data_IF_198081826503
#
_entry.id   IF_198081826503
#
_cell.length_a   1.000
_cell.length_b   1.000
_cell.length_c   1.000
_cell.angle_alpha   90.00
_cell.angle_beta   90.00
_cell.angle_gamma   90.00
#
_symmetry.space_group_name_H-M   'P 1'
#
loop_
_entity.id
_entity.type
_entity.pdbx_description
1 polymer ?
#
# COMPACT_ATOMS: atom_id res chain seq x y z
N UNK A 1 -28.61 -93.71 24.27
CA UNK A 1 -27.92 -94.60 23.19
C UNK A 1 -27.25 -93.26 22.30
N UNK A 2 -25.67 -93.60 21.59
CA UNK A 2 -24.88 -92.87 20.98
C UNK A 2 -25.46 -92.45 20.05
N UNK A 3 -25.29 -91.03 19.62
CA UNK A 3 -24.08 -91.25 18.02
C UNK A 3 -24.12 -89.38 18.11
N UNK A 4 -22.91 -88.95 18.20
CA UNK A 4 -22.35 -87.64 17.64
C UNK A 4 -22.48 -87.21 15.70
N UNK A 5 -23.06 -86.22 16.07
CA UNK A 5 -22.89 -85.27 14.99
C UNK A 5 -22.68 -83.69 14.98
N UNK A 6 -21.18 -83.34 15.25
CA UNK A 6 -20.40 -82.41 14.79
C UNK A 6 -20.55 -81.53 13.79
N UNK A 7 -21.41 -80.84 13.24
CA UNK A 7 -21.28 -80.10 12.01
C UNK A 7 -20.60 -78.48 12.86
N UNK A 8 -19.31 -78.79 12.21
CA UNK A 8 -18.12 -77.07 12.03
C UNK A 8 -19.09 -76.21 11.11
N UNK A 9 -19.94 -75.16 11.26
CA UNK A 9 -19.86 -74.26 10.42
C UNK A 9 -18.84 -73.45 10.34
N UNK A 10 -18.42 -73.40 9.26
CA UNK A 10 -17.30 -73.35 8.51
C UNK A 10 -17.50 -71.32 8.33
N UNK A 11 -17.44 -70.42 9.00
CA UNK A 11 -17.62 -69.35 8.31
C UNK A 11 -16.44 -68.33 7.78
N UNK A 12 -16.40 -68.39 6.56
CA UNK A 12 -15.00 -67.78 5.54
C UNK A 12 -15.49 -66.07 6.07
N UNK A 13 -14.09 -65.81 6.53
CA UNK A 13 -13.77 -64.60 6.79
C UNK A 13 -12.70 -63.87 5.72
N UNK A 14 -13.51 -63.54 4.73
CA UNK A 14 -12.91 -62.66 3.66
C UNK A 14 -12.31 -61.63 4.10
N UNK A 15 -10.74 -61.45 4.13
CA UNK A 15 -10.05 -60.41 4.51
C UNK A 15 -9.80 -59.53 3.22
N UNK A 16 -10.32 -58.77 2.81
CA UNK A 16 -9.80 -57.72 2.31
C UNK A 16 -8.66 -57.14 2.44
N UNK A 17 -7.49 -57.39 1.19
CA UNK A 17 -6.64 -56.62 1.51
C UNK A 17 -6.33 -55.73 0.82
N UNK A 18 -6.98 -54.34 1.20
CA UNK A 18 -6.74 -53.18 0.43
C UNK A 18 -4.55 -53.33 0.11
N UNK A 19 -4.66 -53.08 -0.71
CA UNK A 19 -3.16 -52.73 -1.14
C UNK A 19 -3.22 -51.18 -1.71
N UNK A 20 -2.37 -50.38 -0.49
CA UNK A 20 -2.17 -49.36 -0.50
C UNK A 20 -1.17 -49.28 -1.24
N UNK A 21 -0.95 -49.11 -2.59
CA UNK A 21 -0.41 -48.45 -3.76
C UNK A 21 -0.03 -47.59 -3.27
N UNK A 22 1.18 -47.08 -3.06
CA UNK A 22 2.23 -46.19 -3.14
C UNK A 22 2.44 -45.53 -4.20
N UNK A 23 1.73 -44.16 -5.32
CA UNK A 23 1.94 -43.79 -6.32
C UNK A 23 3.32 -42.91 -5.80
N UNK A 24 3.89 -43.11 -6.08
CA UNK A 24 5.41 -41.96 -6.14
C UNK A 24 4.97 -40.87 -6.79
N UNK A 25 4.59 -39.85 -6.56
CA UNK A 25 4.71 -38.26 -7.04
C UNK A 25 6.07 -38.35 -7.51
N UNK A 26 5.52 -38.96 -9.05
CA UNK A 26 6.93 -38.40 -9.80
C UNK A 26 6.62 -37.14 -10.39
N UNK A 27 7.69 -35.98 -9.35
CA UNK A 27 7.84 -34.67 -9.64
C UNK A 27 8.48 -34.47 -10.81
N UNK A 28 7.31 -34.37 -12.36
CA UNK A 28 8.17 -34.31 -13.24
C UNK A 28 9.30 -33.14 -13.43
N UNK A 29 10.44 -33.15 -13.41
CA UNK A 29 11.49 -32.06 -13.42
C UNK A 29 10.96 -31.56 -15.26
N UNK A 30 10.22 -30.62 -15.00
CA UNK A 30 10.07 -29.80 -16.27
C UNK A 30 11.38 -29.04 -16.56
N UNK A 31 11.76 -29.17 -17.70
CA UNK A 31 13.32 -29.16 -18.49
C UNK A 31 13.39 -27.29 -18.17
N UNK A 32 14.68 -27.54 -18.13
CA UNK A 32 14.71 -25.97 -17.59
C UNK A 32 14.61 -24.75 -18.70
N UNK A 33 13.57 -24.16 -19.11
CA UNK A 33 13.10 -23.40 -19.87
C UNK A 33 14.46 -22.05 -20.24
N UNK A 34 14.93 -22.72 -21.55
CA UNK A 34 16.47 -21.86 -21.87
C UNK A 34 15.85 -20.98 -23.35
N UNK A 35 15.13 -19.94 -22.98
CA UNK A 35 14.87 -19.27 -24.29
C UNK A 35 16.06 -18.75 -25.12
N UNK A 36 15.80 -18.79 -26.84
CA UNK A 36 16.92 -18.61 -27.80
C UNK A 36 17.00 -17.01 -27.15
N UNK A 37 17.75 -16.05 -27.83
CA UNK A 37 18.34 -14.98 -28.45
C UNK A 37 17.44 -14.48 -29.46
N UNK A 38 16.95 -15.06 -30.12
CA UNK A 38 15.57 -14.81 -31.00
C UNK A 38 14.53 -14.78 -29.87
N UNK A 39 14.18 -15.52 -29.63
CA UNK A 39 12.64 -15.48 -28.59
C UNK A 39 12.56 -14.34 -27.13
N UNK A 40 13.63 -14.52 -27.23
CA UNK A 40 14.10 -13.31 -25.75
C UNK A 40 13.79 -11.81 -27.11
N UNK A 41 14.48 -11.44 -27.77
CA UNK A 41 14.03 -10.25 -28.55
C UNK A 41 12.72 -9.91 -29.48
N UNK A 42 12.54 -11.06 -29.68
CA UNK A 42 11.22 -11.43 -29.72
C UNK A 42 9.95 -10.82 -28.95
N UNK A 43 9.72 -11.46 -27.71
CA UNK A 43 9.14 -11.01 -26.33
C UNK A 43 9.04 -9.50 -25.88
N UNK A 44 10.23 -9.15 -26.42
CA UNK A 44 10.51 -7.79 -25.79
C UNK A 44 9.87 -6.91 -27.07
N UNK A 45 10.09 -7.08 -28.62
CA UNK A 45 9.34 -6.29 -29.30
C UNK A 45 7.90 -6.55 -28.91
N UNK A 46 7.39 -7.83 -28.71
CA UNK A 46 5.80 -8.08 -28.29
C UNK A 46 5.62 -7.35 -27.18
N UNK A 47 5.83 -7.14 -26.04
CA UNK A 47 5.82 -6.64 -25.33
C UNK A 47 5.75 -5.05 -24.74
N UNK A 48 6.73 -4.34 -25.90
CA UNK A 48 6.87 -2.89 -25.91
C UNK A 48 6.14 -2.80 -26.99
N UNK A 49 5.04 -3.74 -28.12
CA UNK A 49 4.09 -3.12 -29.00
C UNK A 49 2.50 -3.28 -27.83
N UNK A 50 2.34 -4.56 -27.18
CA UNK A 50 1.21 -3.75 -26.24
C UNK A 50 1.15 -3.48 -25.32
N UNK A 51 2.47 -2.59 -24.63
CA UNK A 51 2.25 -1.47 -23.82
C UNK A 51 1.98 -0.56 -24.95
N UNK A 52 2.53 -0.71 -25.89
CA UNK A 52 2.11 0.83 -26.63
C UNK A 52 0.71 0.91 -27.25
N UNK A 53 -0.09 -0.50 -27.24
CA UNK A 53 -0.86 -0.53 -27.98
C UNK A 53 -2.39 -0.38 -26.60
N UNK A 54 -1.89 -0.78 -25.49
CA UNK A 54 -2.79 -0.72 -24.18
C UNK A 54 -3.11 0.38 -23.40
N UNK A 55 -1.92 1.76 -24.23
CA UNK A 55 -1.13 2.60 -22.86
C UNK A 55 -2.75 3.43 -23.58
N UNK A 56 -3.56 4.28 -22.49
CA UNK A 56 -4.49 5.55 -22.92
C UNK A 56 -5.66 5.12 -23.74
N UNK A 57 -5.73 3.46 -23.33
CA UNK A 57 -7.36 2.53 -23.81
C UNK A 57 -8.63 2.90 -23.17
N UNK A 58 -7.52 2.62 -21.52
CA UNK A 58 -8.93 2.20 -20.67
C UNK A 58 -8.82 3.39 -19.76
N UNK A 59 -10.05 3.76 -19.77
CA UNK A 59 -10.28 5.17 -18.63
C UNK A 59 -11.23 4.73 -17.23
N UNK A 60 -11.77 5.53 -16.69
CA UNK A 60 -12.61 5.67 -15.76
C UNK A 60 -12.25 4.10 -14.84
N UNK A 61 -11.16 3.44 -14.81
CA UNK A 61 -11.30 2.16 -14.13
C UNK A 61 -10.37 2.08 -12.44
N UNK A 62 -10.53 3.53 -12.21
CA UNK A 62 -9.74 3.37 -10.75
C UNK A 62 -10.79 4.83 -10.09
N UNK A 63 -11.01 3.93 -8.48
CA UNK A 63 -11.61 5.44 -7.88
C UNK A 63 -10.52 5.71 -6.76
N UNK A 64 -9.93 6.76 -7.09
CA UNK A 64 -9.43 7.33 -5.69
C UNK A 64 -9.82 8.19 -4.93
N UNK A 65 -11.08 7.61 -4.12
CA UNK A 65 -11.67 9.04 -3.22
C UNK A 65 -11.30 9.34 -1.97
N UNK A 66 -11.50 10.93 -2.32
CA UNK A 66 -10.95 11.71 -1.48
C UNK A 66 -12.23 12.15 -0.52
N UNK A 67 -12.37 11.44 0.55
CA UNK A 67 -13.64 11.65 1.52
C UNK A 67 -13.84 13.22 2.03
N UNK A 68 -14.88 13.39 2.38
CA UNK A 68 -14.93 14.71 3.18
C UNK A 68 -14.75 14.23 4.78
N UNK A 69 -15.23 15.04 5.48
CA UNK A 69 -15.07 14.98 7.23
C UNK A 69 -16.79 14.13 7.45
N UNK A 70 -17.73 14.12 7.01
CA UNK A 70 -19.27 13.78 6.84
C UNK A 70 -18.89 12.04 6.95
N UNK A 71 -17.94 12.02 6.05
CA UNK A 71 -17.89 10.37 6.05
C UNK A 71 -18.78 9.67 5.07
N UNK A 72 -19.43 10.53 4.55
CA UNK A 72 -20.51 10.51 3.56
C UNK A 72 -20.71 10.51 2.39
N UNK A 73 -19.33 11.52 1.87
CA UNK A 73 -19.09 12.27 0.69
C UNK A 73 -17.69 11.76 0.24
N UNK A 74 -17.78 12.18 -0.77
CA UNK A 74 -16.50 12.02 -1.33
C UNK A 74 -16.19 12.19 -2.84
N UNK A 75 -14.80 13.41 -3.26
CA UNK A 75 -14.88 13.52 -4.67
C UNK A 75 -13.66 12.54 -5.20
N UNK A 76 -13.22 12.48 -6.22
CA UNK A 76 -12.36 11.88 -7.48
C UNK A 76 -12.26 12.74 -8.47
N UNK A 77 -10.87 12.25 -8.96
CA UNK A 77 -10.44 12.52 -10.39
C UNK A 77 -10.31 11.66 -11.52
N UNK A 78 -10.74 11.74 -12.78
CA UNK A 78 -10.20 10.87 -13.69
C UNK A 78 -9.52 11.98 -14.80
N UNK A 79 -8.88 11.32 -15.46
CA UNK A 79 -7.54 11.88 -16.21
C UNK A 79 -8.26 10.78 -17.57
N UNK A 80 -9.01 11.58 -18.93
CA UNK A 80 -9.97 11.25 -20.04
C UNK A 80 -8.37 10.97 -21.32
N UNK A 81 -8.95 10.90 -22.22
CA UNK A 81 -8.11 11.19 -23.57
C UNK A 81 -7.81 12.65 -23.62
N UNK A 82 -6.83 13.13 -24.29
CA UNK A 82 -5.86 14.44 -24.47
C UNK A 82 -5.63 15.27 -23.01
N UNK A 83 -5.62 14.08 -21.97
CA UNK A 83 -5.14 14.75 -20.71
C UNK A 83 -6.26 15.57 -20.29
N UNK A 84 -7.75 15.28 -20.66
CA UNK A 84 -8.83 15.72 -20.07
C UNK A 84 -9.21 15.55 -19.00
N UNK A 85 -9.55 16.32 -17.54
CA UNK A 85 -9.74 16.08 -16.54
C UNK A 85 -11.54 16.44 -16.32
N UNK A 86 -12.30 15.45 -15.72
CA UNK A 86 -13.07 15.62 -14.91
C UNK A 86 -12.71 15.20 -13.65
N UNK A 87 -13.23 16.26 -12.64
CA UNK A 87 -13.76 16.30 -11.37
C UNK A 87 -15.34 15.87 -10.63
N UNK A 88 -15.56 14.60 -9.94
CA UNK A 88 -16.48 13.87 -9.80
C UNK A 88 -17.09 13.65 -8.44
N UNK A 89 -18.33 14.75 -7.57
CA UNK A 89 -18.64 14.52 -6.43
C UNK A 89 -19.48 13.64 -6.08
N UNK A 90 -19.37 12.63 -5.36
CA UNK A 90 -20.32 11.19 -4.67
C UNK A 90 -20.90 11.60 -3.20
N UNK A 91 -22.25 11.32 -3.56
CA UNK A 91 -22.63 11.55 -2.07
C UNK A 91 -23.08 10.17 -1.81
N UNK A 92 -22.12 9.01 -1.19
CA UNK A 92 -22.47 7.78 -1.00
C UNK A 92 -23.72 7.13 -0.44
N UNK A 93 -24.36 7.67 0.71
CA UNK A 93 -25.92 7.65 1.27
C UNK A 93 -26.95 8.06 0.82
N UNK A 94 -26.66 9.42 -0.08
CA UNK A 94 -27.71 9.89 -1.14
C UNK A 94 -27.98 9.40 -2.20
N UNK A 95 -26.85 8.49 -2.75
CA UNK A 95 -26.83 7.53 -4.10
C UNK A 95 -26.51 9.03 -5.12
N UNK A 96 -26.06 10.56 -4.50
CA UNK A 96 -25.98 11.44 -5.76
C UNK A 96 -24.50 10.86 -6.20
N UNK A 97 -24.53 11.57 -7.57
CA UNK A 97 -23.28 11.56 -8.14
C UNK A 97 -23.63 12.81 -9.11
N UNK A 98 -22.77 13.68 -9.59
CA UNK A 98 -22.76 14.79 -10.05
C UNK A 98 -21.09 15.31 -10.48
N UNK A 99 -21.15 16.65 -11.23
CA UNK A 99 -19.79 16.90 -11.38
C UNK A 99 -19.58 17.96 -9.68
N UNK A 100 -18.24 17.43 -9.72
CA UNK A 100 -17.97 18.58 -8.47
C UNK A 100 -17.60 20.27 -8.61
N UNK A 101 -17.59 20.59 -9.60
CA UNK A 101 -18.28 21.95 -9.74
C UNK A 101 -18.14 21.95 -11.46
N UNK A 102 -18.67 23.42 -11.81
CA UNK A 102 -18.68 23.76 -13.66
C UNK A 102 -17.02 23.90 -13.56
N UNK A 103 -16.44 23.37 -14.21
CA UNK A 103 -15.00 23.36 -15.54
C UNK A 103 -15.10 25.15 -15.74
N UNK A 104 -15.69 25.09 -16.48
CA UNK A 104 -16.03 26.66 -17.34
C UNK A 104 -15.96 27.91 -16.24
N UNK A 105 -16.75 27.90 -15.50
CA UNK A 105 -17.23 28.63 -14.21
C UNK A 105 -15.68 28.92 -13.57
N UNK A 106 -15.63 27.59 -13.20
CA UNK A 106 -14.00 28.06 -11.99
C UNK A 106 -12.72 28.46 -13.29
N UNK A 107 -12.76 28.19 -13.88
CA UNK A 107 -11.56 28.33 -15.51
C UNK A 107 -11.73 29.97 -15.26
N UNK A 108 -12.77 30.12 -15.51
CA UNK A 108 -13.13 31.93 -15.63
C UNK A 108 -12.62 32.79 -14.62
N UNK A 109 -13.09 31.99 -13.64
CA UNK A 109 -12.79 32.72 -12.35
C UNK A 109 -11.65 32.63 -11.46
N UNK A 110 -10.98 31.74 -12.00
CA UNK A 110 -9.32 31.57 -11.69
C UNK A 110 -8.26 32.35 -12.62
N UNK A 111 -8.63 31.94 -13.87
CA UNK A 111 -8.18 33.19 -14.83
C UNK A 111 -7.93 34.34 -14.26
N UNK A 112 -9.09 35.10 -14.19
CA UNK A 112 -9.44 36.65 -13.66
C UNK A 112 -8.56 36.58 -12.20
N UNK A 113 -8.83 35.76 -11.29
CA UNK A 113 -8.32 36.32 -10.18
C UNK A 113 -6.37 35.94 -10.32
N UNK A 114 -5.96 34.99 -11.22
CA UNK A 114 -4.41 34.63 -11.60
C UNK A 114 -3.73 35.52 -12.99
N UNK A 115 -4.21 36.34 -13.09
CA UNK A 115 -4.33 36.60 -14.71
C UNK A 115 -3.21 35.84 -15.48
N UNK A 116 -3.63 34.63 -15.89
CA UNK A 116 -2.89 33.39 -16.47
C UNK A 116 -4.03 32.89 -16.85
N UNK A 117 -4.18 32.26 -17.95
CA UNK A 117 -5.51 31.68 -19.14
C UNK A 117 -5.40 30.14 -18.12
N UNK A 118 -6.33 29.79 -17.68
CA UNK A 118 -6.79 28.59 -17.46
C UNK A 118 -7.51 28.11 -18.55
N UNK A 119 -7.25 26.36 -19.00
CA UNK A 119 -7.74 25.59 -19.24
C UNK A 119 -9.10 25.02 -18.41
N UNK A 120 -10.47 25.04 -18.98
CA UNK A 120 -11.61 24.57 -18.53
C UNK A 120 -11.09 22.92 -18.43
N UNK A 121 -11.04 22.29 -19.44
CA UNK A 121 -10.64 20.74 -19.49
C UNK A 121 -9.21 20.11 -18.63
N UNK A 122 -8.25 21.35 -18.44
CA UNK A 122 -6.90 20.94 -18.04
C UNK A 122 -6.85 21.65 -16.36
N UNK A 123 -7.73 21.62 -15.65
CA UNK A 123 -7.52 22.42 -14.15
C UNK A 123 -7.04 21.44 -13.25
N UNK A 124 -5.69 21.60 -12.85
CA UNK A 124 -5.17 21.05 -11.80
C UNK A 124 -5.63 21.64 -10.48
N UNK A 125 -6.42 21.10 -10.13
CA UNK A 125 -6.82 21.19 -8.91
C UNK A 125 -6.57 19.84 -7.42
N UNK A 126 -5.81 20.07 -6.47
CA UNK A 126 -5.16 19.25 -5.92
C UNK A 126 -5.66 18.55 -4.24
N UNK A 127 -6.78 19.81 -3.67
CA UNK A 127 -7.32 19.35 -2.67
C UNK A 127 -8.75 20.19 -3.03
N UNK A 128 -9.99 19.49 -2.57
CA UNK A 128 -11.40 19.91 -2.50
C UNK A 128 -12.32 19.67 -1.32
N UNK A 129 -11.92 20.59 -0.64
CA UNK A 129 -13.34 20.81 0.77
C UNK A 129 -14.11 21.61 0.37
N UNK A 130 -15.12 20.51 0.65
CA UNK A 130 -16.50 21.71 0.67
C UNK A 130 -17.24 22.01 2.24
N UNK A 131 -18.22 23.47 2.07
CA UNK A 131 -19.08 22.89 3.36
C UNK A 131 -20.24 22.33 3.84
N UNK A 132 -20.62 22.34 4.79
CA UNK A 132 -21.62 21.51 4.83
C UNK A 132 -22.86 21.51 4.03
N UNK A 133 -23.07 22.29 3.21
CA UNK A 133 -24.50 22.96 2.30
C UNK A 133 -23.66 23.00 0.85
N UNK A 134 -23.01 22.56 0.44
CA UNK A 134 -21.79 22.77 -0.84
C UNK A 134 -22.35 24.30 -1.75
N UNK A 135 -22.35 24.91 -0.68
CA UNK A 135 -22.63 26.05 -1.31
C UNK A 135 -21.23 26.59 -1.50
N UNK A 136 -20.39 26.40 -0.80
CA UNK A 136 -18.81 27.05 -1.00
C UNK A 136 -17.76 25.84 -0.97
N UNK A 137 -16.88 25.66 -1.65
CA UNK A 137 -15.40 24.95 -1.95
C UNK A 137 -14.33 25.78 -1.43
N UNK A 138 -13.50 24.85 -0.56
CA UNK A 138 -11.94 25.36 -0.54
C UNK A 138 -11.30 24.77 -1.41
N UNK A 139 -10.65 25.36 -2.55
CA UNK A 139 -9.52 24.52 -3.09
C UNK A 139 -8.23 24.78 -3.32
N UNK A 140 -7.18 23.97 -3.92
CA UNK A 140 -5.78 24.42 -3.62
C UNK A 140 -5.59 24.18 -5.12
N UNK A 141 -4.83 25.24 -5.67
CA UNK A 141 -3.92 25.93 -7.35
C UNK A 141 -3.04 26.11 -6.82
N UNK A 142 -2.11 25.11 -7.90
CA UNK A 142 -0.58 26.05 -7.43
C UNK A 142 -0.09 26.17 -5.85
N UNK A 143 -0.74 25.32 -5.27
CA UNK A 143 -0.41 25.28 -4.04
C UNK A 143 -1.11 26.20 -2.74
N UNK A 144 -1.62 27.17 -4.19
CA UNK A 144 -2.48 28.35 -3.20
C UNK A 144 -3.52 27.73 -2.46
N UNK A 145 -4.18 28.20 -1.09
CA UNK A 145 -5.75 28.26 -0.90
C UNK A 145 -6.98 29.39 -1.31
N UNK A 146 -7.92 29.11 -1.68
CA UNK A 146 -8.88 29.73 -2.21
C UNK A 146 -10.01 29.09 -1.53
N UNK A 147 -10.91 30.27 -1.88
CA UNK A 147 -12.45 29.47 -0.89
C UNK A 147 -13.36 30.31 -2.64
N UNK A 148 -13.83 29.24 -3.09
CA UNK A 148 -14.67 29.40 -4.17
C UNK A 148 -16.59 29.16 -3.96
N UNK A 149 -17.39 30.11 -3.74
CA UNK A 149 -18.65 30.27 -3.96
C UNK A 149 -19.03 29.54 -5.34
N UNK A 150 -19.53 28.38 -4.88
CA UNK A 150 -20.58 27.66 -6.09
C UNK A 150 -21.88 27.82 -6.79
N UNK A 151 -22.41 28.71 -6.33
CA UNK A 151 -23.56 29.63 -7.08
C UNK A 151 -23.12 30.70 -8.10
N UNK A 152 -22.09 31.62 -7.34
CA UNK A 152 -21.82 32.88 -8.17
C UNK A 152 -20.23 32.35 -8.81
N UNK A 153 -19.53 31.54 -8.62
CA UNK A 153 -18.41 31.18 -8.73
C UNK A 153 -17.06 33.00 -8.27
N UNK A 154 -17.83 33.40 -7.46
CA UNK A 154 -16.99 34.52 -6.54
C UNK A 154 -15.69 33.66 -6.18
N UNK A 155 -14.41 34.05 -6.09
CA UNK A 155 -13.11 33.39 -5.51
C UNK A 155 -11.92 34.34 -4.51
N UNK A 156 -12.09 34.01 -3.68
CA UNK A 156 -11.40 34.94 -2.29
C UNK A 156 -9.91 34.00 -1.90
N UNK A 157 -8.77 34.64 -1.25
CA UNK A 157 -7.44 33.62 -1.19
C UNK A 157 -8.09 33.57 0.80
N UNK A 158 -7.67 32.14 0.56
CA UNK A 158 -7.97 31.68 2.49
C UNK A 158 -7.22 30.89 2.75
N UNK A 159 -6.99 30.77 3.89
CA UNK A 159 -6.06 29.60 4.28
C UNK A 159 -6.45 28.12 3.89
N UNK A 160 -5.45 27.08 4.68
CA UNK A 160 -5.45 25.87 4.65
C UNK A 160 -7.20 25.75 5.57
N UNK A 161 -7.90 24.84 5.23
CA UNK A 161 -9.19 24.38 6.19
C UNK A 161 -8.09 23.14 7.21
N UNK A 162 -8.95 23.73 8.82
CA UNK A 162 -8.53 22.90 9.48
C UNK A 162 -8.64 21.23 9.51
N UNK A 163 -9.23 20.48 8.50
CA UNK A 163 -8.76 18.64 8.23
C UNK A 163 -7.49 19.06 7.34
N UNK A 164 -7.47 19.99 6.82
CA UNK A 164 -5.86 19.60 5.68
C UNK A 164 -4.78 19.90 6.76
N UNK A 165 -4.18 18.56 6.96
CA UNK A 165 -2.40 18.60 7.70
C UNK A 165 -1.16 18.59 5.94
N UNK A 166 -1.00 20.11 6.10
CA UNK A 166 0.00 20.51 4.98
C UNK A 166 0.97 18.91 4.89
N UNK A 167 1.11 18.39 3.71
CA UNK A 167 2.42 17.29 3.41
C UNK A 167 3.86 17.88 3.73
N UNK A 168 4.07 18.19 4.80
CA UNK A 168 5.52 18.22 5.51
C UNK A 168 5.58 16.92 5.24
N UNK A 169 6.58 17.04 3.94
CA UNK A 169 7.30 15.40 3.48
C UNK A 169 6.31 14.32 3.45
N UNK A 170 6.20 13.54 2.48
CA UNK A 170 5.38 12.52 2.37
C UNK A 170 4.12 11.97 3.16
N UNK A 171 3.08 12.54 2.39
CA UNK A 171 2.12 11.76 3.29
C UNK A 171 1.39 10.60 3.04
N UNK A 172 1.44 9.62 2.93
CA UNK A 172 0.85 8.03 2.78
C UNK A 172 -0.69 8.55 4.45
N UNK A 173 -1.04 9.57 3.93
CA UNK A 173 -2.62 9.55 4.62
C UNK A 173 -2.37 10.06 6.21
N UNK A 174 -2.68 10.87 6.78
CA UNK A 174 -2.97 11.29 8.32
C UNK A 174 -3.04 10.54 9.81
N UNK A 175 -2.55 11.52 10.60
CA UNK A 175 -2.30 11.32 11.75
C UNK A 175 -0.84 10.45 12.70
N UNK A 176 0.00 10.96 13.48
CA UNK A 176 0.57 11.47 14.59
C UNK A 176 2.14 10.98 14.31
N UNK A 177 2.84 11.82 13.98
CA UNK A 177 4.84 11.41 14.04
C UNK A 177 4.72 10.10 13.59
N UNK A 178 4.75 9.92 12.74
CA UNK A 178 4.86 8.37 11.80
C UNK A 178 6.61 8.91 11.65
N UNK A 179 7.56 7.83 11.95
CA UNK A 179 8.86 7.03 11.52
C UNK A 179 8.54 7.27 9.96
N UNK A 180 9.10 8.24 9.27
CA UNK A 180 8.31 8.14 7.91
C UNK A 180 9.80 7.18 7.29
N UNK A 181 9.39 6.33 7.00
CA UNK A 181 9.92 5.37 6.47
C UNK A 181 10.66 5.54 5.18
N UNK A 182 9.72 6.27 4.37
CA UNK A 182 9.90 6.94 2.76
C UNK A 182 11.03 8.15 2.69
N UNK A 183 10.99 9.01 4.15
CA UNK A 183 12.28 9.77 4.00
C UNK A 183 13.32 9.86 4.68
N UNK A 184 13.27 8.64 5.88
CA UNK A 184 14.18 8.28 6.59
C UNK A 184 15.66 6.78 5.62
N UNK A 185 14.39 6.03 5.81
CA UNK A 185 15.11 4.88 4.59
C UNK A 185 15.25 5.53 3.27
N UNK A 186 15.99 6.49 3.13
CA UNK A 186 16.28 6.43 1.08
C UNK A 186 16.28 5.13 0.76
N UNK A 187 15.41 4.71 -0.57
CA UNK A 187 15.48 4.17 -1.62
C UNK A 187 14.57 2.70 -0.80
N UNK A 188 13.08 3.23 -0.05
CA UNK A 188 12.08 2.05 -0.33
C UNK A 188 11.63 1.53 -1.75
N UNK A 189 11.43 0.28 -1.98
CA UNK A 189 11.24 -0.07 -2.82
C UNK A 189 9.82 0.13 -3.16
N UNK A 190 9.42 -0.59 -4.53
CA UNK A 190 8.13 -0.20 -4.98
C UNK A 190 7.40 -1.33 -4.00
N UNK A 191 7.47 -2.43 -3.77
CA UNK A 191 6.87 -3.01 -2.72
C UNK A 191 6.58 -2.33 -1.26
N UNK A 192 7.91 -2.15 -0.54
CA UNK A 192 7.45 -1.57 0.15
C UNK A 192 6.34 0.28 0.79
N UNK A 193 6.85 0.20 -1.05
CA UNK A 193 5.71 1.38 -1.07
C UNK A 193 4.34 1.24 -1.31
N UNK A 194 4.20 -0.10 -1.50
CA UNK A 194 2.67 -0.68 -1.54
C UNK A 194 1.78 -1.37 -0.46
N UNK A 195 3.11 -0.99 1.08
CA UNK A 195 2.34 -1.65 2.11
C UNK A 195 1.20 -0.82 2.58
N UNK A 196 0.16 -1.44 2.56
CA UNK A 196 -1.03 -0.87 3.23
C UNK A 196 -1.40 -1.45 4.53
N UNK A 197 -1.57 -0.75 5.05
CA UNK A 197 -1.83 -0.61 6.79
C UNK A 197 -3.34 -0.06 7.52
N UNK A 198 -4.15 -0.23 7.77
CA UNK A 198 -5.24 -0.01 8.23
C UNK A 198 -4.60 0.38 10.35
N UNK A 199 -5.00 1.49 10.46
CA UNK A 199 -4.38 2.08 11.86
C UNK A 199 -5.52 1.37 12.35
N UNK A 200 -6.86 1.16 12.50
CA UNK A 200 -8.05 1.23 12.74
C UNK A 200 -7.39 -0.62 12.58
N UNK A 201 -8.13 -1.24 13.67
CA UNK A 201 -8.56 -2.83 13.82
C UNK A 201 -9.49 -3.13 13.27
N UNK A 202 -10.20 -4.04 12.41
CA UNK A 202 -11.23 -4.29 10.90
C UNK A 202 -12.54 -4.34 12.43
N UNK A 203 -12.61 -4.42 13.20
CA UNK A 203 -13.56 -4.41 14.01
C UNK A 203 -13.90 -3.45 15.09
N UNK A 204 -13.00 -2.24 14.44
CA UNK A 204 -13.31 -0.87 14.95
C UNK A 204 -12.84 -0.76 16.59
N UNK A 205 -12.44 -1.56 17.25
CA UNK A 205 -12.27 -1.23 18.95
C UNK A 205 -10.96 -0.75 19.09
N UNK A 206 -9.81 -0.92 18.45
CA UNK A 206 -8.89 -0.27 18.52
C UNK A 206 -7.95 0.33 17.23
N UNK A 207 -7.00 1.46 17.67
CA UNK A 207 -6.40 2.54 17.15
C UNK A 207 -5.35 1.68 17.27
N UNK A 208 -4.16 1.00 16.44
CA UNK A 208 -2.13 1.40 16.46
C UNK A 208 -2.22 2.28 16.07
N UNK A 209 -0.66 2.74 16.56
CA UNK A 209 0.37 3.87 16.46
C UNK A 209 1.85 3.29 16.86
N UNK A 210 2.79 4.22 16.58
CA UNK A 210 4.37 4.02 16.87
C UNK A 210 4.32 5.30 17.98
N UNK A 211 4.95 5.54 19.01
CA UNK A 211 5.50 6.35 19.15
C UNK A 211 6.85 6.06 20.12
N UNK A 212 7.82 6.98 19.84
CA UNK A 212 9.39 6.88 19.90
C UNK A 212 9.89 5.47 19.73
N UNK A 213 9.16 5.10 18.62
CA UNK A 213 9.85 3.53 18.19
C UNK A 213 9.30 2.81 18.24
N UNK A 214 7.69 2.74 19.22
CA UNK A 214 7.57 1.36 20.39
C UNK A 214 6.25 2.17 19.45
N UNK A 215 5.49 0.10 19.21
CA UNK A 215 3.98 -0.07 19.10
C UNK A 215 3.21 0.37 20.21
N UNK A 216 2.29 1.01 20.16
CA UNK A 216 0.44 1.34 20.93
C UNK A 216 -0.13 1.03 20.27
N UNK A 217 -1.33 0.27 21.41
CA UNK A 217 -2.92 0.30 20.98
C UNK A 217 -3.82 0.92 21.86
N UNK A 218 -4.69 1.58 21.33
CA UNK A 218 -5.63 2.69 22.26
C UNK A 218 -7.21 2.60 22.10
N UNK A 219 -8.63 2.28 22.83
CA UNK A 219 -9.71 2.00 22.04
C UNK A 219 -9.70 3.27 21.36
N UNK A 220 -10.74 3.20 20.15
CA UNK A 220 -10.85 4.06 19.39
C UNK A 220 -11.87 5.02 20.11
N UNK A 221 -12.74 5.12 20.96
CA UNK A 221 -13.36 5.79 21.46
C UNK A 221 -12.65 6.55 22.80
N UNK A 222 -11.40 6.38 22.87
CA UNK A 222 -10.45 7.04 23.76
C UNK A 222 -10.39 6.08 24.87
N UNK A 223 -9.27 5.96 26.20
CA UNK A 223 -9.26 5.47 27.27
C UNK A 223 -7.71 5.13 27.26
N UNK A 224 -6.85 4.65 28.28
CA UNK A 224 -5.64 4.01 28.05
C UNK A 224 -5.47 3.17 26.99
N UNK A 225 -3.98 4.13 26.85
CA UNK A 225 -2.91 3.41 25.57
C UNK A 225 -2.47 1.75 26.42
N UNK A 226 -2.28 1.14 25.33
CA UNK A 226 -1.30 -0.09 26.00
C UNK A 226 0.12 -0.17 24.86
N UNK A 227 0.89 -0.43 25.34
CA UNK A 227 1.90 -0.38 24.65
C UNK A 227 2.55 -1.79 24.49
N UNK A 228 2.75 -2.53 23.14
CA UNK A 228 2.71 -3.21 22.70
C UNK A 228 4.55 -3.84 22.56
N UNK A 229 5.40 -3.12 22.52
CA UNK A 229 6.71 -3.27 22.51
C UNK A 229 7.39 -1.99 23.44
N UNK A 230 8.82 -2.30 24.36
CA UNK A 230 9.42 -1.28 24.88
C UNK A 230 10.56 -1.30 24.38
N UNK A 231 11.11 -2.07 23.51
CA UNK A 231 12.69 -2.10 23.10
C UNK A 231 12.66 -1.20 21.80
N UNK A 232 11.89 -0.64 20.84
CA UNK A 232 12.52 0.25 19.63
C UNK A 232 12.34 1.64 20.58
N UNK A 233 13.19 1.94 19.48
CA UNK A 233 13.63 3.28 19.41
C UNK A 233 13.64 4.05 18.23
N UNK A 234 14.10 5.21 18.04
CA UNK A 234 13.79 6.50 17.02
C UNK A 234 15.21 6.03 15.85
N UNK A 235 16.12 5.80 16.43
CA UNK A 235 17.11 4.42 15.27
C UNK A 235 17.30 2.82 14.91
N UNK A 236 16.11 2.42 15.85
CA UNK A 236 15.47 1.25 15.41
C UNK A 236 13.78 1.00 16.01
N UNK A 237 13.15 1.71 15.26
CA UNK A 237 11.68 1.50 15.45
C UNK A 237 11.18 0.17 14.84
N UNK A 238 9.49 0.38 15.74
CA UNK A 238 8.95 -0.67 15.02
C UNK A 238 7.83 -0.10 13.69
N UNK A 239 7.73 -0.66 13.33
CA UNK A 239 7.07 -0.29 12.08
C UNK A 239 5.95 -1.62 11.03
N UNK A 240 5.53 -1.10 9.92
CA UNK A 240 4.77 -1.54 9.33
C UNK A 240 3.80 -2.43 9.70
N UNK A 241 2.61 -2.05 10.48
CA UNK A 241 1.84 -2.96 11.54
C UNK A 241 0.64 -3.36 10.65
N UNK A 242 0.35 -3.91 10.96
CA UNK A 242 -0.89 -5.09 9.83
C UNK A 242 -1.73 -6.03 10.77
N UNK A 243 -3.12 -5.56 10.79
CA UNK A 243 -4.08 -6.28 11.45
C UNK A 243 -4.34 -8.00 10.85
N UNK A 244 -4.67 -8.53 11.57
CA UNK A 244 -5.38 -9.95 11.06
C UNK A 244 -6.83 -9.51 11.38
N UNK A 245 -7.79 -10.34 10.38
CA UNK A 245 -9.15 -9.95 9.68
C UNK A 245 -10.06 -10.01 10.61
N UNK A 246 -9.62 -10.55 11.85
CA UNK A 246 -10.89 -10.79 13.64
C UNK A 246 -9.95 -9.75 14.34
N UNK A 247 -9.64 -8.87 14.19
CA UNK A 247 -9.16 -7.56 15.12
C UNK A 247 -8.01 -8.38 16.15
N UNK A 248 -7.33 -9.56 16.38
CA UNK A 248 -7.02 -10.44 17.50
C UNK A 248 -5.01 -10.11 17.35
N UNK A 249 -4.41 -10.49 16.15
CA UNK A 249 -2.63 -10.00 15.79
C UNK A 249 -3.14 -8.90 15.44
N UNK A 250 -1.72 -8.52 15.72
CA UNK A 250 -0.89 -7.22 14.54
C UNK A 250 0.13 -7.97 14.49
N UNK A 251 0.86 -7.44 13.05
CA UNK A 251 2.03 -7.97 12.46
C UNK A 251 2.63 -7.10 11.99
N UNK A 252 4.30 -7.43 12.89
CA UNK A 252 4.65 -5.85 12.76
C UNK A 252 6.03 -6.10 12.72
N UNK A 253 7.16 -4.98 12.17
CA UNK A 253 8.54 -5.06 11.67
C UNK A 253 9.33 -4.15 12.66
N UNK A 254 10.52 -4.96 13.65
CA UNK A 254 11.43 -4.39 13.92
C UNK A 254 12.45 -3.90 12.93
N UNK A 255 12.76 -3.27 13.02
CA UNK A 255 13.61 -2.29 11.68
C UNK A 255 14.79 -1.59 12.12
N UNK A 256 16.22 -2.20 11.42
CA UNK A 256 17.38 -1.78 11.54
C UNK A 256 18.03 -0.96 10.22
N UNK A 257 17.78 0.49 10.18
CA UNK A 257 17.52 1.44 8.98
C UNK A 257 19.11 1.66 8.68
N UNK A 258 19.12 1.13 7.99
CA UNK A 258 20.83 1.72 7.25
C UNK A 258 20.63 3.28 6.23
N UNK A 259 20.99 3.82 6.74
CA UNK A 259 21.52 4.69 5.69
C UNK A 259 22.10 4.85 4.22
N UNK A 260 21.56 4.66 3.43
CA UNK A 260 22.21 4.73 2.15
C UNK A 260 23.20 5.81 1.58
N UNK A 261 24.65 5.36 0.98
CA UNK A 261 25.68 6.13 1.08
C UNK A 261 25.57 7.39 -0.22
N UNK A 262 26.34 8.01 -0.13
CA UNK A 262 26.17 9.46 -1.81
C UNK A 262 27.53 8.53 -2.57
N UNK A 263 26.39 8.70 -3.81
CA UNK A 263 27.68 8.97 -5.25
C UNK A 263 27.59 10.00 -5.90
N UNK A 264 28.91 10.36 -5.96
CA UNK A 264 28.90 11.90 -6.34
C UNK A 264 29.11 11.62 -7.81
N UNK A 265 28.66 12.96 -8.51
CA UNK A 265 28.89 12.77 -10.15
C UNK A 265 29.11 14.03 -10.70
N UNK A 266 29.70 14.67 -11.54
CA UNK A 266 29.80 15.98 -12.18
C UNK A 266 28.66 15.90 -13.17
N UNK A 267 27.75 17.27 -13.30
CA UNK A 267 26.48 17.30 -14.91
C UNK A 267 28.23 18.58 -15.52
N UNK A 268 28.64 17.92 -16.58
CA UNK A 268 29.58 19.05 -17.33
C UNK A 268 28.92 19.86 -18.44
N UNK A 269 27.22 19.78 -18.64
CA UNK A 269 26.63 20.46 -19.54
C UNK A 269 25.11 21.66 -18.34
N UNK A 270 25.40 21.97 -17.36
CA UNK A 270 24.59 22.85 -16.68
C UNK A 270 24.26 24.15 -17.28
N UNK A 271 23.30 25.23 -16.63
CA UNK A 271 23.69 26.24 -16.62
C UNK A 271 24.72 26.95 -16.45
N UNK A 272 25.99 27.11 -17.23
CA UNK A 272 27.22 27.62 -17.60
C UNK A 272 28.36 26.60 -18.05
N UNK A 273 29.64 27.18 -17.92
CA UNK A 273 31.03 26.91 -18.54
C UNK A 273 31.75 26.07 -17.63
N UNK A 274 31.66 25.71 -16.37
CA UNK A 274 31.83 24.95 -15.09
C UNK A 274 31.18 23.65 -14.59
N UNK A 275 31.29 22.43 -14.41
CA UNK A 275 30.95 21.55 -14.20
C UNK A 275 30.35 21.92 -12.48
N UNK A 276 29.10 21.10 -12.54
CA UNK A 276 28.34 21.32 -10.84
C UNK A 276 28.64 19.64 -10.32
N UNK A 277 29.05 19.94 -9.51
CA UNK A 277 29.08 18.50 -8.58
C UNK A 277 27.57 18.41 -7.95
N UNK A 278 26.79 16.56 -7.80
CA UNK A 278 25.82 16.80 -7.42
C UNK A 278 26.47 15.22 -7.16
N UNK A 279 25.26 15.13 -6.01
CA UNK A 279 25.11 13.69 -4.91
C UNK A 279 23.66 13.45 -5.10
N UNK A 280 23.37 12.04 -4.88
CA UNK A 280 22.64 11.16 -4.53
C UNK A 280 23.11 10.23 -3.81
N UNK A 281 21.89 9.49 -3.07
CA UNK A 281 22.16 8.07 -2.18
C UNK A 281 21.91 7.08 -3.45
N UNK A 282 22.57 6.26 -3.38
CA UNK A 282 22.90 5.18 -4.26
C UNK A 282 23.22 3.57 -3.44
N UNK A 283 22.60 2.73 -3.38
CA UNK A 283 23.17 1.70 -2.84
C UNK A 283 23.85 0.82 -3.67
N UNK A 284 25.38 0.92 -3.51
CA UNK A 284 26.65 -0.34 -4.10
C UNK A 284 25.66 -1.78 -4.10
N UNK A 285 26.42 -2.91 -5.02
CA UNK A 285 26.21 -3.72 -5.05
C UNK A 285 27.45 -4.07 -3.78
N UNK A 286 26.97 -5.04 -2.63
CA UNK A 286 27.80 -5.39 -1.68
C UNK A 286 27.00 -4.38 -0.36
N UNK A 287 26.75 -2.94 -0.30
CA UNK A 287 26.44 -2.45 0.67
C UNK A 287 25.09 -2.85 1.27
N UNK A 288 25.15 -2.91 2.66
CA UNK A 288 24.15 -2.76 3.77
C UNK A 288 23.05 -2.70 3.16
N UNK A 289 21.64 -2.99 3.76
CA UNK A 289 20.42 -2.92 3.24
C UNK A 289 20.04 -2.43 4.72
N UNK A 290 18.94 -1.70 4.96
CA UNK A 290 17.99 -1.42 5.77
C UNK A 290 16.94 -2.93 6.13
N UNK A 291 17.12 -3.68 7.34
CA UNK A 291 16.60 -5.63 7.72
C UNK A 291 15.19 -4.94 8.08
N UNK A 292 14.37 -5.84 8.30
CA UNK A 292 13.33 -6.04 9.37
C UNK A 292 13.01 -7.79 9.69
N UNK A 293 12.79 -7.49 11.00
CA UNK A 293 12.23 -8.72 11.74
C UNK A 293 10.91 -8.70 12.07
N UNK A 294 10.39 -9.95 11.83
CA UNK A 294 8.94 -9.84 11.86
C UNK A 294 8.59 -10.48 13.00
N UNK A 295 7.57 -9.17 13.83
CA UNK A 295 6.83 -10.02 15.07
C UNK A 295 5.42 -10.51 15.12
N UNK A 296 4.85 -11.21 15.64
CA UNK A 296 3.37 -11.01 15.78
C UNK A 296 3.02 -10.66 17.48
N UNK A 297 1.57 -10.03 17.63
CA UNK A 297 1.18 -9.30 19.09
C UNK A 297 -0.03 -10.04 18.87
N UNK A 298 -0.24 -10.60 19.85
CA UNK A 298 -1.55 -11.55 20.19
C UNK A 298 -2.67 -9.83 21.10
N UNK A 299 -3.04 -9.47 20.66
CA UNK A 299 -3.71 -8.22 21.16
C UNK A 299 -4.31 -8.88 22.60
N UNK A 300 -5.46 -9.69 22.64
CA UNK A 300 -5.96 -10.18 23.83
C UNK A 300 -4.58 -10.78 25.05
N UNK A 301 -4.06 -11.22 24.78
CA UNK A 301 -2.53 -12.36 25.39
C UNK A 301 -2.25 -11.16 25.83
N UNK A 302 -1.75 -10.43 24.92
CA UNK A 302 -0.70 -9.26 25.20
C UNK A 302 0.86 -9.99 25.08
N UNK A 303 1.16 -11.02 23.81
CA UNK A 303 2.13 -11.80 23.72
C UNK A 303 2.84 -11.44 22.90
N UNK A 304 4.08 -11.00 22.87
CA UNK A 304 4.57 -10.97 21.78
C UNK A 304 5.48 -12.05 20.92
N UNK A 305 5.42 -12.39 19.94
CA UNK A 305 6.32 -13.77 19.45
C UNK A 305 6.58 -13.10 18.33
N UNK A 306 8.24 -13.38 17.88
CA UNK A 306 8.87 -14.03 16.85
C UNK A 306 8.44 -14.47 15.74
N UNK A 307 8.56 -14.01 14.41
CA UNK A 307 8.35 -15.21 13.41
C UNK A 307 9.67 -16.09 12.92
N UNK A 308 9.54 -17.53 13.43
CA UNK A 308 10.49 -17.64 12.85
C UNK A 308 10.95 -17.78 11.37
N UNK A 309 11.39 -16.71 10.71
CA UNK A 309 11.90 -16.51 9.81
C UNK A 309 13.42 -15.86 9.87
N UNK A 310 14.76 -16.11 8.39
CA UNK A 310 15.97 -15.21 8.62
C UNK A 310 15.09 -13.96 8.24
N UNK A 311 15.91 -13.04 8.84
CA UNK A 311 15.79 -11.39 8.99
C UNK A 311 15.87 -11.13 6.96
N UNK A 312 14.78 -10.25 7.15
CA UNK A 312 14.66 -9.60 5.83
C UNK A 312 14.97 -8.45 5.53
N UNK A 313 16.35 -9.05 4.42
CA UNK A 313 16.98 -7.51 4.34
C UNK A 313 17.17 -7.06 3.10
N UNK A 314 16.02 -7.13 1.81
CA UNK A 314 16.38 -7.09 0.86
C UNK A 314 14.77 -7.28 0.48
N UNK A 315 14.51 -6.38 -0.62
CA UNK A 315 12.76 -5.82 -1.38
C UNK A 315 12.02 -5.45 0.06
N UNK A 316 12.73 -4.76 1.01
CA UNK A 316 11.63 -4.33 1.89
C UNK A 316 11.22 -5.27 2.85
N UNK A 317 9.53 -5.06 3.55
CA UNK A 317 9.01 -5.50 4.64
C UNK A 317 7.78 -5.94 3.83
N UNK A 318 7.07 -7.63 3.30
CA UNK A 318 6.67 -7.92 2.19
C UNK A 318 5.07 -7.46 2.93
N UNK A 319 4.43 -7.33 1.30
CA UNK A 319 2.90 -7.47 2.01
C UNK A 319 2.54 -9.09 2.36
N UNK A 320 1.65 -9.04 3.56
CA UNK A 320 1.01 -10.15 3.80
C UNK A 320 -0.12 -10.65 3.31
N UNK A 321 -0.66 -12.05 3.18
CA UNK A 321 -2.04 -11.97 2.70
C UNK A 321 -2.60 -12.89 3.70
N UNK A 322 -3.99 -12.71 4.63
CA UNK A 322 -4.01 -13.72 5.28
C UNK A 322 -4.61 -14.52 4.41
N UNK A 323 -4.93 -15.42 4.90
CA UNK A 323 -5.99 -16.71 4.27
C UNK A 323 -7.14 -16.42 4.67
N UNK A 324 -8.02 -16.45 3.60
CA UNK A 324 -9.72 -16.43 3.61
C UNK A 324 -10.06 -17.20 4.58
N UNK A 325 -10.82 -17.05 5.47
CA UNK A 325 -11.82 -17.04 6.72
C UNK A 325 -10.85 -18.18 7.60
N UNK A 326 -9.59 -18.02 7.37
CA UNK A 326 -8.20 -18.77 8.98
C UNK A 326 -7.39 -18.09 9.05
N UNK A 327 -7.57 -17.12 10.58
CA UNK A 327 -6.79 -15.99 10.43
C UNK A 327 -5.40 -16.47 11.50
N UNK A 328 -5.26 -18.15 11.46
CA UNK A 328 -4.08 -18.70 11.89
C UNK A 328 -2.76 -18.59 10.85
N UNK A 329 -3.61 -18.35 9.54
CA UNK A 329 -2.45 -18.28 8.60
C UNK A 329 -2.42 -17.40 7.64
N UNK A 330 -0.96 -16.72 7.49
CA UNK A 330 -0.66 -15.67 6.61
C UNK A 330 0.15 -16.19 5.29
N UNK A 331 0.23 -15.78 4.35
CA UNK A 331 1.15 -16.20 3.66
C UNK A 331 2.21 -14.97 3.03
N UNK A 332 3.04 -14.52 2.68
CA UNK A 332 3.92 -13.50 1.96
C UNK A 332 5.10 -14.20 1.01
N UNK A 333 5.54 -13.38 0.35
CA UNK A 333 6.50 -13.24 -0.92
C UNK A 333 7.82 -12.78 -0.15
N UNK A 334 9.12 -13.85 -0.47
CA UNK A 334 9.87 -13.57 0.24
C UNK A 334 11.35 -14.28 -0.88
N UNK A 335 12.08 -12.88 -1.61
CA UNK A 335 13.56 -12.84 -2.58
C UNK A 335 14.34 -12.28 -1.46
N UNK A 336 15.32 -13.35 -1.75
CA UNK A 336 16.44 -13.12 -0.77
C UNK A 336 17.55 -12.34 -1.83
N UNK A 337 18.56 -11.30 -1.28
CA UNK A 337 19.07 -10.51 -1.94
C UNK A 337 20.19 -11.67 -2.91
N UNK A 338 20.57 -10.72 -3.89
CA UNK A 338 21.01 -11.47 -5.27
C UNK A 338 20.05 -12.57 -6.10
N UNK A 339 18.98 -12.57 -5.80
CA UNK A 339 17.76 -13.15 -6.83
C UNK A 339 17.98 -14.82 -6.85
N UNK A 340 18.71 -15.27 -5.74
CA UNK A 340 19.13 -16.59 -5.52
C UNK A 340 18.27 -17.86 -5.38
N UNK A 341 16.98 -17.17 -4.63
CA UNK A 341 16.15 -17.53 -4.15
C UNK A 341 14.88 -16.35 -4.11
N UNK A 342 13.71 -17.34 -4.30
CA UNK A 342 12.00 -16.70 -4.51
C UNK A 342 11.01 -18.12 -3.38
N UNK A 343 10.74 -17.71 -2.64
CA UNK A 343 9.50 -18.22 -2.11
C UNK A 343 8.42 -17.45 -1.79
N UNK A 344 7.48 -18.51 -1.36
CA UNK A 344 6.17 -18.49 -1.08
C UNK A 344 6.05 -18.81 0.81
N UNK A 345 6.26 -18.06 1.91
CA UNK A 345 6.29 -18.34 2.98
C UNK A 345 5.02 -18.38 3.40
#
# INVERSE_FOLDING_TARGET
MRQNCNTVATGTLLFFFFLITDLPAISQNLPQYKPTFDEIQNRYRHAALMDSVARNKVYKYSVQANWQEDGESFWYKNILPDSVIEYVYIHAAKSLRQPAFDHARLAKALTALTNSPMDPDRLVISNIYYDNNRKSMRIQVDGKWLVCDLNTYGIDTTGAPAPFLAATGSTWRRTGERFNASAELNSMTRRARAFRSDTVSPDKAWTSYIRSGNIYIQPVGGGGEIALTTNGSTSKPYGYITWSPDSRTIVAYHINPVVTRQVHYVLTSANGTRGELKSRPYAQPGDENTSFEMFLFDVPQRKQTRVDIDTIDFSGPPLITWRSKDNNYFTFERVDRGHQRFRVI
#
